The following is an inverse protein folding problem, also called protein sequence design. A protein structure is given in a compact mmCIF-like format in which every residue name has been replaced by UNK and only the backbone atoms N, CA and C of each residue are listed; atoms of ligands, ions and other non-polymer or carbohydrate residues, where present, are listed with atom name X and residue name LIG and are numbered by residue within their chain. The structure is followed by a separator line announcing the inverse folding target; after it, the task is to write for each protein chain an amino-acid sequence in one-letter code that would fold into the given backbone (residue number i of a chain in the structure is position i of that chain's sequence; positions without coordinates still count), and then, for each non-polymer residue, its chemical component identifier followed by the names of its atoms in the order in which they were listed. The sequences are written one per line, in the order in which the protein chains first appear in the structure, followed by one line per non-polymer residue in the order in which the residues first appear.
data_IF_754001644470
#
_entry.id   IF_754001644470
#
_cell.length_a   1.000
_cell.length_b   1.000
_cell.length_c   1.000
_cell.angle_alpha   90.00
_cell.angle_beta   90.00
_cell.angle_gamma   90.00
#
_symmetry.space_group_name_H-M   'P 1'
#
loop_
_entity.id
_entity.type
_entity.pdbx_description
1 polymer ?
#
# COMPACT_ATOMS: atom_id res chain seq x y z
N UNK A 1 -21.96 8.37 -2.33
CA UNK A 1 -21.52 9.61 -3.76
C UNK A 1 -21.07 8.17 -4.19
N UNK A 2 -20.84 8.32 -5.81
CA UNK A 2 -20.08 6.56 -6.73
C UNK A 2 -19.54 7.76 -7.49
N UNK A 3 -18.48 7.03 -7.49
CA UNK A 3 -16.99 7.77 -8.48
C UNK A 3 -17.38 7.18 -9.94
N UNK A 4 -17.51 7.98 -10.81
CA UNK A 4 -17.57 7.79 -12.72
C UNK A 4 -16.18 7.62 -12.51
N UNK A 5 -15.99 6.96 -14.48
CA UNK A 5 -14.67 7.18 -14.93
C UNK A 5 -14.33 8.92 -15.24
N UNK A 6 -14.86 9.97 -15.42
CA UNK A 6 -14.83 11.02 -15.70
C UNK A 6 -14.19 11.84 -14.22
N UNK A 7 -14.32 11.36 -12.95
CA UNK A 7 -13.84 12.03 -11.85
C UNK A 7 -12.54 11.08 -11.90
N UNK A 8 -12.18 10.00 -12.38
CA UNK A 8 -10.77 9.11 -12.00
C UNK A 8 -9.28 9.77 -13.13
N UNK A 9 -10.09 10.35 -14.31
CA UNK A 9 -9.71 11.07 -15.44
C UNK A 9 -9.10 12.44 -14.88
N UNK A 10 -9.79 13.30 -14.15
CA UNK A 10 -10.00 14.51 -13.56
C UNK A 10 -8.59 14.48 -12.37
N UNK A 11 -9.11 13.48 -11.67
CA UNK A 11 -7.66 13.15 -10.50
C UNK A 11 -6.36 12.78 -10.95
N UNK A 12 -6.11 12.07 -12.32
CA UNK A 12 -5.07 11.83 -12.95
C UNK A 12 -3.94 10.57 -12.44
N UNK A 13 -4.72 10.00 -11.28
CA UNK A 13 -4.50 9.30 -9.99
C UNK A 13 -3.45 8.41 -10.41
N UNK A 14 -3.30 8.25 -11.54
CA UNK A 14 -2.12 7.30 -11.96
C UNK A 14 -0.87 7.74 -12.07
N UNK A 15 -0.98 9.17 -12.31
CA UNK A 15 0.72 10.16 -12.82
C UNK A 15 1.68 9.98 -12.23
N UNK A 16 1.18 9.79 -10.57
CA UNK A 16 2.51 9.82 -9.88
C UNK A 16 2.20 8.45 -9.44
N UNK A 17 1.53 7.46 -9.31
CA UNK A 17 1.36 6.59 -8.66
C UNK A 17 2.52 5.56 -8.88
N UNK A 18 2.92 5.03 -9.62
CA UNK A 18 4.54 4.49 -9.86
C UNK A 18 5.81 4.67 -8.52
N UNK A 19 5.64 6.15 -8.62
CA UNK A 19 6.62 6.99 -8.10
C UNK A 19 6.04 6.55 -6.25
N UNK A 20 4.90 6.85 -5.60
CA UNK A 20 4.22 6.61 -4.67
C UNK A 20 4.46 4.97 -4.22
N UNK A 21 4.37 4.17 -5.18
CA UNK A 21 4.63 2.77 -4.98
C UNK A 21 5.43 2.39 -4.61
N UNK A 22 6.89 2.97 -5.42
CA UNK A 22 8.23 2.94 -4.77
C UNK A 22 8.54 3.32 -3.95
N UNK A 23 8.29 4.48 -3.56
CA UNK A 23 8.51 5.08 -2.60
C UNK A 23 8.02 4.24 -1.05
N UNK A 24 6.95 3.58 -0.97
CA UNK A 24 6.28 2.65 -0.16
C UNK A 24 7.03 1.47 0.57
N UNK A 25 7.15 1.27 -0.88
CA UNK A 25 7.68 -0.51 -0.96
C UNK A 25 9.16 -0.38 -0.74
N UNK A 26 10.09 0.65 -1.33
CA UNK A 26 11.33 1.24 -0.25
C UNK A 26 11.65 1.06 0.84
N UNK A 27 10.50 2.34 0.78
CA UNK A 27 10.44 2.91 2.55
C UNK A 27 10.50 1.15 3.72
N UNK A 28 9.42 0.52 3.55
CA UNK A 28 9.02 -0.09 4.32
C UNK A 28 9.37 -1.94 3.64
N UNK A 29 10.11 -1.68 2.90
CA UNK A 29 10.52 -3.37 1.99
C UNK A 29 9.54 -4.11 1.94
N UNK A 30 8.62 -3.60 1.32
CA UNK A 30 7.43 -4.56 0.93
C UNK A 30 7.89 -4.51 -0.77
N UNK A 31 7.05 -6.03 -1.45
CA UNK A 31 6.99 -5.88 -2.68
C UNK A 31 5.96 -5.13 -3.51
N UNK A 32 6.02 -5.43 -4.51
CA UNK A 32 4.53 -4.20 -5.50
C UNK A 32 3.22 -5.56 -4.63
N UNK A 33 3.35 -6.49 -5.53
CA UNK A 33 2.40 -7.57 -5.16
C UNK A 33 1.89 -7.11 -3.25
N UNK A 34 3.11 -7.23 -2.51
CA UNK A 34 2.31 -7.48 -0.91
C UNK A 34 1.42 -5.79 -0.79
N UNK A 35 2.50 -4.70 -1.51
CA UNK A 35 1.46 -3.71 -1.14
C UNK A 35 0.18 -3.41 -1.86
N UNK A 36 0.35 -4.06 -3.04
CA UNK A 36 -1.38 -4.19 -3.89
C UNK A 36 -2.47 -4.95 -2.73
N UNK A 37 -2.04 -6.05 -2.13
CA UNK A 37 -2.56 -6.84 -1.63
C UNK A 37 -2.84 -6.58 -0.14
N UNK A 38 -2.03 -5.43 0.34
CA UNK A 38 -2.74 -4.82 1.15
C UNK A 38 -3.71 -4.19 1.30
N UNK A 39 -3.62 -3.08 0.43
CA UNK A 39 -4.28 -1.92 0.03
C UNK A 39 -5.57 -2.95 -0.43
N UNK A 40 -5.95 -4.03 -0.87
CA UNK A 40 -7.05 -4.78 -1.14
C UNK A 40 -7.67 -4.90 0.13
N UNK A 41 -6.85 -5.56 1.30
CA UNK A 41 -7.46 -6.11 2.57
C UNK A 41 -7.45 -4.83 3.53
N UNK A 42 -6.98 -3.59 3.04
CA UNK A 42 -7.43 -2.87 3.93
C UNK A 42 -8.62 -2.07 3.53
N UNK A 43 -9.34 -2.32 2.38
CA UNK A 43 -10.13 -1.86 2.35
C UNK A 43 -11.48 -3.39 2.72
N UNK A 44 -11.28 -3.98 2.80
CA UNK A 44 -12.10 -4.99 2.83
C UNK A 44 -12.43 -5.28 3.92
N UNK A 45 -11.11 -4.62 5.34
CA UNK A 45 -11.44 -4.39 6.77
C UNK A 45 -10.98 -5.56 7.30
N UNK A 46 -11.60 -6.54 7.53
CA UNK A 46 -11.87 -7.87 8.31
C UNK A 46 -12.04 -9.11 7.68
N UNK A 47 -11.40 -10.02 7.75
CA UNK A 47 -10.87 -11.19 6.77
C UNK A 47 -10.23 -12.42 7.67
N UNK A 48 -11.01 -13.48 6.85
CA UNK A 48 -10.02 -15.08 7.52
C UNK A 48 -9.55 -15.23 6.46
N UNK A 49 -8.22 -16.16 6.53
CA UNK A 49 -7.16 -16.90 5.48
C UNK A 49 -7.56 -17.26 4.02
N UNK A 50 -9.59 -17.74 4.41
CA UNK A 50 -9.77 -17.98 2.88
C UNK A 50 -9.96 -17.03 2.37
N UNK A 51 -10.60 -16.41 2.73
CA UNK A 51 -10.84 -14.73 2.21
C UNK A 51 -9.63 -14.02 1.63
N UNK A 52 -8.26 -13.63 2.76
CA UNK A 52 -7.23 -14.06 1.39
C UNK A 52 -6.60 -14.51 0.67
N UNK A 53 -6.51 -15.74 0.65
CA UNK A 53 -6.76 -16.66 -0.10
C UNK A 53 -7.34 -16.39 -1.46
N UNK A 54 -8.82 -15.86 -1.54
CA UNK A 54 -9.57 -15.77 -2.52
C UNK A 54 -9.34 -14.14 -3.09
N UNK A 55 -8.67 -13.37 -2.28
CA UNK A 55 -8.44 -12.06 -2.66
C UNK A 55 -6.76 -11.91 -3.48
N UNK A 56 -6.06 -13.20 -3.66
CA UNK A 56 -4.68 -13.63 -4.12
C UNK A 56 -4.77 -14.34 -5.11
N UNK A 57 -6.01 -14.88 -5.91
CA UNK A 57 -6.31 -15.52 -6.98
C UNK A 57 -6.62 -14.21 -8.14
N UNK A 58 -6.74 -13.22 -7.63
CA UNK A 58 -6.46 -11.87 -8.67
C UNK A 58 -5.43 -11.31 -8.78
N UNK A 59 -4.72 -11.73 -7.85
CA UNK A 59 -3.14 -10.78 -7.25
C UNK A 59 -2.18 -11.55 -7.23
N UNK A 60 -1.97 -13.11 -7.60
CA UNK A 60 -0.83 -13.87 -7.66
C UNK A 60 -0.16 -14.37 -6.06
N UNK A 61 -0.84 -15.67 -5.84
CA UNK A 61 -1.02 -15.99 -4.45
C UNK A 61 0.58 -16.69 -3.88
N UNK A 62 0.32 -16.72 -3.06
CA UNK A 62 2.25 -17.20 -2.49
C UNK A 62 1.37 -17.12 -0.77
N UNK A 63 1.58 -18.97 -0.31
CA UNK A 63 2.22 -18.97 1.31
C UNK A 63 2.54 -18.29 1.89
N UNK A 64 3.69 -18.06 1.40
CA UNK A 64 5.12 -17.60 1.75
C UNK A 64 4.33 -15.81 2.34
N UNK A 65 4.06 -15.42 1.53
CA UNK A 65 3.22 -14.02 1.61
C UNK A 65 2.76 -13.72 2.62
N UNK A 66 1.85 -14.84 3.40
CA UNK A 66 1.05 -14.48 4.06
C UNK A 66 1.40 -14.99 5.11
N UNK A 67 3.09 -15.38 5.38
CA UNK A 67 3.20 -15.69 6.30
C UNK A 67 3.88 -14.82 6.93
N UNK A 68 5.07 -13.78 5.76
CA UNK A 68 5.69 -13.20 6.09
C UNK A 68 5.38 -12.11 6.29
N UNK A 69 3.93 -11.20 5.54
CA UNK A 69 3.41 -10.15 6.08
C UNK A 69 2.67 -10.21 7.62
N UNK A 70 2.41 -11.42 7.94
CA UNK A 70 2.42 -11.74 9.52
C UNK A 70 3.31 -11.59 10.31
N UNK A 71 4.57 -12.10 10.06
CA UNK A 71 5.32 -12.18 10.79
C UNK A 71 6.25 -10.40 10.80
N UNK A 72 6.53 -9.60 9.81
CA UNK A 72 6.27 -8.49 9.45
C UNK A 72 5.65 -7.19 10.03
N UNK A 73 4.55 -7.73 10.64
CA UNK A 73 3.41 -7.08 11.64
C UNK A 73 2.85 -6.29 10.52
N UNK A 74 2.35 -6.39 9.46
CA UNK A 74 1.30 -6.02 8.59
C UNK A 74 -0.32 -6.74 9.01
N UNK A 75 -0.19 -7.75 8.91
CA UNK A 75 -1.17 -8.29 9.24
C UNK A 75 -1.75 -8.79 10.59
N UNK A 76 -2.51 -8.44 11.44
CA UNK A 76 -2.61 -9.04 12.88
C UNK A 76 -3.71 -10.24 13.40
N UNK A 77 -3.87 -10.91 14.38
CA UNK A 77 -5.32 -11.66 14.29
C UNK A 77 -6.01 -10.30 15.41
N UNK A 78 -7.03 -10.28 14.90
CA UNK A 78 -8.07 -9.28 15.47
C UNK A 78 -8.84 -10.35 16.19
N UNK A 79 -9.21 -11.32 16.33
CA UNK A 79 -10.04 -12.19 16.89
C UNK A 79 -10.42 -13.98 16.47
N UNK A 80 -9.85 -15.15 17.45
CA UNK A 80 -10.55 -16.40 17.61
C UNK A 80 -11.52 -16.45 17.65
N UNK A 81 -12.31 -17.39 16.63
CA UNK A 81 -13.74 -17.43 17.00
C UNK A 81 -13.78 -19.24 17.18
N UNK A 82 -14.37 -19.17 18.17
CA UNK A 82 -14.74 -20.73 17.86
C UNK A 82 -16.26 -21.35 17.71
N UNK A 83 -16.57 -21.74 16.83
CA UNK A 83 -17.44 -22.68 16.69
C UNK A 83 -17.98 -24.24 17.47
N UNK A 84 -18.70 -24.84 17.77
CA UNK A 84 -19.03 -26.35 18.57
C UNK A 84 -18.29 -27.32 17.53
N UNK A 85 -17.82 -26.93 16.49
CA UNK A 85 -17.11 -27.57 15.47
C UNK A 85 -15.88 -27.21 14.67
N UNK A 86 -15.73 -25.43 14.32
CA UNK A 86 -14.48 -24.93 13.51
C UNK A 86 -14.37 -24.03 14.31
N UNK A 87 -13.02 -23.90 14.23
CA UNK A 87 -12.40 -23.10 15.22
C UNK A 87 -11.56 -22.41 14.11
N UNK A 88 -11.79 -20.64 13.62
CA UNK A 88 -10.86 -20.00 12.79
C UNK A 88 -10.68 -18.70 13.26
N UNK A 89 -9.63 -18.12 12.95
CA UNK A 89 -9.25 -16.98 13.09
C UNK A 89 -9.62 -16.06 12.19
N UNK A 90 -10.01 -14.32 12.50
CA UNK A 90 -10.42 -13.50 11.60
C UNK A 90 -9.26 -12.66 12.19
N UNK A 91 -8.76 -12.01 11.05
CA UNK A 91 -7.51 -11.25 10.97
C UNK A 91 -8.27 -9.62 10.04
N UNK A 92 -7.05 -8.24 10.34
CA UNK A 92 -7.05 -7.27 10.06
C UNK A 92 -5.71 -6.48 9.95
N UNK A 93 -5.60 -5.57 8.87
CA UNK A 93 -4.74 -5.09 8.42
C UNK A 93 -4.06 -4.12 9.90
N UNK A 94 -2.54 -4.30 9.82
CA UNK A 94 -2.68 -3.78 11.30
C UNK A 94 -2.48 -2.04 11.36
N UNK A 95 -2.32 -1.52 12.54
CA UNK A 95 -2.59 -0.28 12.54
C UNK A 95 -1.32 0.44 11.84
N UNK A 96 -0.11 0.12 11.60
CA UNK A 96 1.04 0.57 10.98
C UNK A 96 1.01 0.12 9.28
N UNK A 97 0.02 -0.69 8.86
CA UNK A 97 -0.27 -1.01 7.91
C UNK A 97 -1.64 -0.37 7.59
N UNK A 98 -2.77 0.28 8.75
CA UNK A 98 -3.59 1.03 8.04
C UNK A 98 -3.32 2.43 7.80
N UNK A 99 -2.36 2.95 8.44
CA UNK A 99 -1.28 4.16 8.70
C UNK A 99 -0.85 4.08 7.48
N UNK A 100 0.16 3.62 7.02
CA UNK A 100 0.75 3.69 5.52
C UNK A 100 -0.50 3.88 4.80
N UNK A 101 -0.95 2.95 4.21
CA UNK A 101 -2.11 3.09 2.95
C UNK A 101 -2.95 4.30 3.25
N UNK A 102 -3.12 4.71 4.43
CA UNK A 102 -3.97 6.34 4.58
C UNK A 102 -2.87 7.59 4.26
N UNK A 103 -1.52 7.33 4.21
CA UNK A 103 -0.75 7.73 3.80
C UNK A 103 -0.54 7.95 2.45
N UNK A 104 -0.44 7.17 1.81
CA UNK A 104 -0.18 6.69 0.58
C UNK A 104 -1.55 7.19 -0.51
N UNK A 105 -2.58 7.46 -0.03
CA UNK A 105 -3.73 7.95 -0.47
C UNK A 105 -3.87 9.37 -0.15
N UNK A 106 -3.35 10.11 0.60
CA UNK A 106 -3.13 11.41 1.02
C UNK A 106 -1.97 11.92 -0.03
N UNK A 107 -0.82 11.44 -0.19
CA UNK A 107 0.17 11.63 -1.10
C UNK A 107 -0.44 11.70 -2.60
N UNK A 108 -1.51 10.71 -2.95
CA UNK A 108 -2.17 10.59 -4.20
C UNK A 108 -2.35 11.70 -4.21
N UNK A 109 -3.44 12.31 -3.22
CA UNK A 109 -4.54 13.20 -3.18
C UNK A 109 -3.70 14.39 -3.38
N UNK A 110 -2.84 14.73 -3.27
CA UNK A 110 -1.61 15.65 -2.65
C UNK A 110 -2.21 16.58 -1.56
N UNK A 111 -2.79 15.70 -0.75
CA UNK A 111 -2.75 16.49 0.64
C UNK A 111 -1.62 16.33 1.45
N UNK A 112 -0.33 15.42 1.39
CA UNK A 112 1.33 15.52 1.66
C UNK A 112 1.61 14.88 0.57
N UNK A 113 3.03 15.72 0.75
CA UNK A 113 4.50 15.43 -0.22
C UNK A 113 5.33 14.34 0.42
N UNK A 114 5.44 13.46 -0.71
CA UNK A 114 7.09 12.72 -0.17
C UNK A 114 8.22 12.88 0.27
N UNK A 115 8.86 12.63 1.34
CA UNK A 115 9.64 13.25 1.84
C UNK A 115 11.11 13.86 1.33
N UNK A 116 11.95 14.99 0.72
CA UNK A 116 12.90 15.19 -0.17
C UNK A 116 13.93 15.64 0.92
N UNK A 117 15.23 15.25 0.28
CA UNK A 117 16.82 16.12 -0.12
C UNK A 117 16.91 14.63 1.22
N UNK A 118 17.46 14.74 2.66
CA UNK A 118 18.26 13.85 3.13
C UNK A 118 17.22 12.93 3.92
N UNK A 119 15.54 13.43 3.87
CA UNK A 119 14.53 12.24 4.46
C UNK A 119 14.28 11.38 2.97
N UNK A 120 14.50 11.67 1.88
CA UNK A 120 13.91 10.88 0.47
C UNK A 120 14.76 9.54 1.10
N UNK A 121 13.96 8.76 1.10
CA UNK A 121 14.55 7.10 0.53
C UNK A 121 15.72 6.85 -0.46
N UNK A 122 15.61 7.94 -1.48
CA UNK A 122 16.47 7.47 -2.88
C UNK A 122 17.68 8.48 -2.48
N UNK A 123 17.95 9.13 -2.04
CA UNK A 123 18.95 9.99 -1.32
C UNK A 123 19.92 9.47 -1.98
N UNK A 124 20.35 8.70 -1.63
CA UNK A 124 21.77 8.22 -1.72
C UNK A 124 21.95 8.68 -3.49
N UNK A 125 20.63 8.34 -4.11
CA UNK A 125 20.69 9.12 -5.88
C UNK A 125 21.76 8.57 -6.50
N UNK A 126 22.03 7.17 -5.80
CA UNK A 126 23.34 6.61 -7.06
C UNK A 126 22.85 5.75 -8.16
N UNK A 127 22.18 5.75 -7.99
CA UNK A 127 21.25 4.40 -9.30
C UNK A 127 20.13 5.54 -10.45
N UNK A 128 20.41 5.22 -11.71
CA UNK A 128 18.80 5.79 -12.53
C UNK A 128 17.72 6.27 -11.94
N UNK A 129 17.52 4.90 -11.59
CA UNK A 129 16.31 4.98 -11.23
C UNK A 129 16.19 5.60 -9.75
N UNK A 130 17.27 5.62 -8.89
CA UNK A 130 17.22 6.81 -7.91
C UNK A 130 17.00 8.37 -8.44
N UNK A 131 18.08 8.62 -9.42
CA UNK A 131 17.76 9.72 -10.06
C UNK A 131 16.28 10.25 -11.04
N UNK A 132 15.72 9.38 -11.14
CA UNK A 132 14.47 9.20 -12.36
C UNK A 132 13.36 9.80 -10.47
N UNK A 133 13.38 8.75 -9.36
CA UNK A 133 12.33 8.73 -8.96
C UNK A 133 12.77 10.26 -8.07
N UNK A 134 13.82 11.26 -7.98
CA UNK A 134 13.75 12.48 -6.98
C UNK A 134 13.00 13.43 -7.92
N UNK A 135 13.44 13.58 -9.01
CA UNK A 135 12.98 14.42 -10.08
C UNK A 135 11.67 14.23 -10.35
N UNK A 136 10.88 12.92 -10.46
CA UNK A 136 9.47 12.57 -10.34
C UNK A 136 8.51 13.97 -8.85
N UNK A 137 9.64 13.46 -8.33
CA UNK A 137 9.12 13.48 -6.12
C UNK A 137 9.06 15.13 -6.53
N UNK A 138 9.77 16.28 -6.99
CA UNK A 138 10.19 17.72 -7.07
C UNK A 138 8.91 17.70 -8.45
N UNK A 139 8.84 17.28 -9.23
CA UNK A 139 7.69 17.30 -10.38
C UNK A 139 6.30 17.37 -9.49
N UNK A 140 5.94 16.49 -8.49
CA UNK A 140 4.72 16.14 -8.01
C UNK A 140 4.49 17.59 -7.18
N UNK A 141 5.72 17.90 -6.42
CA UNK A 141 5.57 18.64 -5.49
C UNK A 141 5.26 20.10 -6.21
N UNK A 142 5.91 20.65 -7.02
CA UNK A 142 5.44 21.38 -8.16
C UNK A 142 3.92 21.61 -8.21
N UNK A 143 3.39 20.25 -8.87
CA UNK A 143 2.16 20.11 -9.44
C UNK A 143 1.02 20.68 -8.54
N UNK A 144 1.51 20.11 -7.18
CA UNK A 144 0.79 20.41 -5.64
C UNK A 144 0.26 21.33 -5.17
N UNK A 145 1.76 22.20 -5.84
CA UNK A 145 1.76 23.90 -5.28
C UNK A 145 0.63 25.05 -5.77
N UNK A 146 0.48 24.37 -7.32
CA UNK A 146 -0.56 25.28 -8.39
C UNK A 146 -2.06 25.11 -7.95
#
# INVERSE_FOLDING_TARGET
MRLTSHDLRDLQILKYYRLVRKWACKTYGLTDADLELLIYLDCKGRFTRNEFIDGTYTMSWDKNRWEKLRRNGWIETWRHRNRTTIKYSVFKTSFKCSHLISRIYRILLGEEDIPTSENSVFFTNKSYTDKVMNKSIDDMIKDNER
#
